data_IF_167563436982
#
_entry.id   IF_167563436982
#
_cell.length_a   1.000
_cell.length_b   1.000
_cell.length_c   1.000
_cell.angle_alpha   90.00
_cell.angle_beta   90.00
_cell.angle_gamma   90.00
#
_symmetry.space_group_name_H-M   'P 1'
#
loop_
_entity.id
_entity.type
_entity.pdbx_description
1 polymer ?
#
# COMPACT_ATOMS: atom_id res chain seq x y z
N UNK A 1 9.07 -11.37 -26.55
CA UNK A 1 8.23 -11.48 -25.06
C UNK A 1 9.81 -11.56 -24.20
N UNK A 2 9.72 -10.44 -22.87
CA UNK A 2 10.93 -10.25 -22.14
C UNK A 2 11.03 -11.43 -21.34
N UNK A 3 11.16 -12.72 -21.57
CA UNK A 3 11.69 -13.84 -20.80
C UNK A 3 12.03 -13.87 -19.32
N UNK A 4 12.68 -12.83 -19.00
CA UNK A 4 13.46 -12.17 -17.89
C UNK A 4 12.81 -11.61 -17.25
N UNK A 5 11.80 -10.56 -17.34
CA UNK A 5 11.03 -9.84 -16.50
C UNK A 5 9.88 -10.32 -15.78
N UNK A 6 9.21 -11.63 -17.31
CA UNK A 6 8.06 -11.98 -16.34
C UNK A 6 8.42 -12.93 -15.46
N UNK A 7 9.72 -13.79 -15.44
CA UNK A 7 9.95 -14.62 -14.31
C UNK A 7 10.50 -13.89 -13.18
N UNK A 8 11.16 -12.62 -12.92
CA UNK A 8 11.45 -12.19 -11.74
C UNK A 8 9.90 -11.70 -11.41
N UNK A 9 8.95 -11.31 -11.99
CA UNK A 9 7.73 -10.86 -11.57
C UNK A 9 7.17 -12.11 -11.25
N UNK A 10 6.77 -13.23 -11.34
CA UNK A 10 6.10 -14.57 -11.24
C UNK A 10 7.03 -14.63 -9.80
N UNK A 11 8.57 -14.88 -9.91
CA UNK A 11 8.81 -14.87 -8.28
C UNK A 11 8.58 -14.28 -7.37
N UNK A 12 8.82 -12.74 -7.64
CA UNK A 12 8.41 -12.00 -6.55
C UNK A 12 6.35 -12.27 -5.95
N UNK A 13 5.89 -12.55 -7.12
CA UNK A 13 4.41 -12.28 -6.58
C UNK A 13 4.28 -14.02 -5.88
N UNK A 14 5.21 -15.11 -6.00
CA UNK A 14 5.37 -16.46 -5.13
C UNK A 14 6.00 -16.15 -4.08
N UNK A 15 6.75 -15.35 -3.99
CA UNK A 15 7.42 -14.65 -2.13
C UNK A 15 6.15 -14.27 -1.89
N UNK A 16 5.69 -13.42 -2.26
CA UNK A 16 4.25 -12.36 -1.73
C UNK A 16 3.34 -13.14 -1.45
N UNK A 17 2.86 -13.61 -2.00
CA UNK A 17 1.73 -15.03 -1.87
C UNK A 17 2.37 -15.86 -0.27
N UNK A 18 3.09 -16.82 -0.11
CA UNK A 18 3.99 -16.90 0.97
C UNK A 18 3.99 -16.17 2.01
N UNK A 19 4.59 -15.07 2.18
CA UNK A 19 4.61 -14.15 3.15
C UNK A 19 3.34 -13.05 3.68
N UNK A 20 1.88 -13.03 2.67
CA UNK A 20 0.95 -12.61 3.16
C UNK A 20 0.20 -13.40 4.08
N UNK A 21 0.16 -14.72 4.39
CA UNK A 21 -0.44 -15.87 5.25
C UNK A 21 0.76 -15.21 6.46
N UNK A 22 1.89 -14.83 6.53
CA UNK A 22 2.68 -14.59 7.84
C UNK A 22 2.00 -13.23 8.35
N UNK A 23 2.36 -12.24 7.40
CA UNK A 23 2.02 -10.72 7.41
C UNK A 23 0.34 -10.49 7.92
N UNK A 24 -0.69 -11.67 7.87
CA UNK A 24 -1.87 -11.37 8.63
C UNK A 24 -2.01 -11.51 9.75
N UNK A 25 -0.97 -11.91 10.39
CA UNK A 25 -1.24 -12.60 12.20
C UNK A 25 -0.33 -12.06 12.77
N UNK A 26 0.26 -10.83 11.81
CA UNK A 26 0.84 -9.15 12.74
C UNK A 26 -0.28 -8.69 13.26
N UNK A 27 -0.07 -8.30 14.48
CA UNK A 27 -0.85 -7.25 14.81
C UNK A 27 0.33 -6.13 16.02
N UNK A 28 -0.35 -5.12 16.47
CA UNK A 28 0.71 -4.37 17.44
C UNK A 28 1.04 -4.74 18.17
N UNK A 29 0.45 -5.99 18.66
CA UNK A 29 1.32 -7.07 20.22
C UNK A 29 2.75 -7.44 19.70
N UNK A 30 2.88 -7.76 18.65
CA UNK A 30 3.80 -7.97 17.83
C UNK A 30 4.66 -8.05 17.62
N UNK A 31 4.62 -6.31 17.11
CA UNK A 31 6.01 -5.37 16.42
C UNK A 31 7.14 -5.54 16.67
N UNK A 32 7.01 -5.63 18.10
CA UNK A 32 8.69 -5.50 18.75
C UNK A 32 9.01 -7.20 19.66
N UNK A 33 8.31 -8.17 19.18
CA UNK A 33 8.67 -9.33 19.14
C UNK A 33 10.11 -9.37 18.45
N UNK A 34 11.28 -9.83 18.94
CA UNK A 34 12.65 -10.58 18.72
C UNK A 34 12.27 -11.38 17.61
N UNK A 35 12.84 -11.47 16.93
CA UNK A 35 13.12 -12.90 15.62
C UNK A 35 14.37 -13.66 15.63
N UNK A 36 15.01 -14.61 15.47
CA UNK A 36 16.32 -15.37 15.56
C UNK A 36 17.29 -14.09 15.12
N UNK A 37 17.08 -13.34 14.19
CA UNK A 37 18.32 -12.32 13.64
C UNK A 37 18.48 -11.70 14.78
N UNK A 38 17.62 -11.30 16.06
CA UNK A 38 17.84 -10.83 16.88
C UNK A 38 16.81 -8.92 16.66
N UNK A 39 16.80 -8.47 15.49
CA UNK A 39 15.73 -7.68 14.75
C UNK A 39 14.02 -7.98 15.58
N UNK A 40 13.37 -7.32 15.68
CA UNK A 40 11.87 -6.90 15.28
C UNK A 40 11.17 -7.34 14.55
N UNK A 41 10.07 -7.66 14.52
CA UNK A 41 9.14 -7.68 13.29
C UNK A 41 9.14 -6.19 12.94
N UNK A 42 8.95 -5.58 13.51
CA UNK A 42 8.84 -4.57 13.30
C UNK A 42 9.91 -3.48 12.49
N UNK A 43 10.99 -4.00 12.81
CA UNK A 43 12.58 -3.84 11.99
C UNK A 43 12.60 -4.15 10.57
N UNK A 44 12.43 -5.38 10.80
CA UNK A 44 12.11 -6.37 9.26
C UNK A 44 11.51 -5.74 8.65
N UNK A 45 10.01 -5.28 9.12
CA UNK A 45 9.08 -5.00 7.93
C UNK A 45 9.61 -3.38 7.48
N UNK A 46 10.38 -2.76 8.26
CA UNK A 46 10.86 -1.18 8.03
C UNK A 46 11.98 -1.16 7.08
N UNK A 47 12.58 -2.03 7.28
CA UNK A 47 13.85 -2.28 6.36
C UNK A 47 13.68 -3.04 4.92
N UNK A 48 12.50 -3.72 4.91
CA UNK A 48 12.21 -4.12 3.77
C UNK A 48 11.00 -2.77 3.06
N UNK A 49 10.71 -2.10 3.36
CA UNK A 49 10.18 -0.84 3.12
C UNK A 49 10.76 -0.12 2.31
N UNK A 50 11.82 0.11 3.20
CA UNK A 50 12.71 1.07 3.21
C UNK A 50 14.05 1.09 1.70
N UNK A 51 13.96 -0.40 1.42
CA UNK A 51 15.24 -1.20 0.11
C UNK A 51 13.56 -1.04 -1.03
N UNK A 52 12.25 -1.31 -1.02
CA UNK A 52 11.85 -1.29 -1.92
C UNK A 52 11.59 0.19 -2.40
N UNK A 53 11.46 1.60 -1.75
CA UNK A 53 12.05 2.77 -1.86
C UNK A 53 12.82 3.31 -2.58
N UNK A 54 14.07 2.53 -1.92
CA UNK A 54 15.44 3.04 -2.61
C UNK A 54 15.38 2.38 -4.13
N UNK A 55 15.62 1.11 -3.68
CA UNK A 55 15.23 0.29 -5.12
C UNK A 55 14.23 0.30 -6.37
N UNK A 56 13.11 1.09 -5.89
CA UNK A 56 12.37 1.84 -7.12
C UNK A 56 13.27 3.00 -8.04
N UNK A 57 13.88 3.79 -7.54
CA UNK A 57 14.55 5.47 -7.29
C UNK A 57 15.74 4.72 -8.09
N UNK A 58 16.32 3.57 -7.90
CA UNK A 58 17.38 2.86 -8.58
C UNK A 58 16.82 2.57 -9.86
N UNK A 59 16.04 1.89 -10.37
CA UNK A 59 15.29 1.53 -11.62
C UNK A 59 14.66 2.38 -12.02
N UNK A 60 14.22 3.53 -11.83
CA UNK A 60 13.96 5.02 -12.47
C UNK A 60 14.83 5.68 -13.03
N UNK A 61 16.21 5.42 -12.39
CA UNK A 61 17.28 5.93 -13.02
C UNK A 61 18.04 5.45 -13.71
N UNK A 62 18.34 3.74 -13.70
CA UNK A 62 18.35 3.13 -15.00
C UNK A 62 17.21 3.36 -16.32
N UNK A 63 16.06 3.26 -15.73
CA UNK A 63 15.59 3.50 -17.14
C UNK A 63 15.54 4.74 -17.73
N UNK A 64 16.02 5.64 -17.15
CA UNK A 64 16.33 7.07 -17.42
C UNK A 64 17.56 7.30 -17.93
N UNK A 65 18.66 6.56 -17.67
CA UNK A 65 20.00 6.33 -18.41
C UNK A 65 19.54 6.03 -19.69
N UNK A 66 18.56 4.71 -19.92
CA UNK A 66 18.52 4.06 -20.97
C UNK A 66 17.32 4.53 -22.03
N UNK A 67 17.06 5.57 -21.39
CA UNK A 67 15.97 6.51 -22.41
C UNK A 67 15.16 5.89 -21.95
N UNK A 68 14.66 5.14 -21.54
CA UNK A 68 13.15 4.05 -21.50
C UNK A 68 12.29 4.71 -20.26
N UNK A 69 10.68 5.04 -20.96
CA UNK A 69 9.70 5.94 -20.30
C UNK A 69 9.60 5.90 -19.00
N UNK A 70 9.33 6.58 -17.49
CA UNK A 70 9.39 6.17 -16.45
C UNK A 70 8.04 5.44 -16.05
N UNK A 71 6.98 5.35 -16.97
CA UNK A 71 6.04 4.21 -17.03
C UNK A 71 4.77 5.36 -15.46
N UNK A 72 5.10 6.87 -15.46
CA UNK A 72 4.34 7.40 -14.64
C UNK A 72 2.60 6.52 -14.48
N UNK A 73 1.87 6.48 -15.70
CA UNK A 73 0.92 5.88 -14.85
C UNK A 73 0.97 4.12 -14.09
N UNK A 74 1.69 3.92 -14.29
CA UNK A 74 2.09 2.89 -12.83
C UNK A 74 2.26 3.09 -12.32
N UNK A 75 3.17 4.09 -11.61
CA UNK A 75 3.32 5.01 -10.27
C UNK A 75 1.84 5.26 -9.48
N UNK A 76 1.52 6.25 -10.67
CA UNK A 76 0.24 7.03 -10.13
C UNK A 76 -0.77 5.52 -9.70
N UNK A 77 -1.13 4.13 -9.89
CA UNK A 77 -1.78 3.69 -9.91
C UNK A 77 -1.18 3.02 -8.65
N UNK A 78 -0.01 2.31 -8.89
CA UNK A 78 0.84 1.87 -7.50
C UNK A 78 0.69 3.08 -6.26
N UNK A 79 0.77 4.24 -6.02
CA UNK A 79 0.50 4.88 -5.37
C UNK A 79 -0.86 5.28 -4.54
N UNK A 80 -1.48 5.15 -5.56
CA UNK A 80 -3.60 5.06 -5.16
C UNK A 80 -3.73 3.45 -4.83
N UNK A 81 -3.00 2.61 -5.01
CA UNK A 81 -3.68 1.53 -4.41
C UNK A 81 -3.00 1.73 -3.03
N UNK A 82 -1.85 1.75 -2.44
CA UNK A 82 -1.25 1.96 -1.23
C UNK A 82 -1.76 2.62 -0.60
N UNK A 83 -2.43 4.04 -0.96
CA UNK A 83 -3.24 5.04 -0.43
C UNK A 83 -4.75 4.39 0.27
N UNK A 84 -5.10 3.50 -0.60
CA UNK A 84 -6.30 2.68 -0.20
C UNK A 84 -6.18 1.58 0.28
N UNK A 85 -5.17 0.54 0.51
CA UNK A 85 -4.82 0.01 1.78
C UNK A 85 -4.49 0.65 2.91
N UNK A 86 -3.88 1.50 3.15
CA UNK A 86 -3.66 2.03 4.47
C UNK A 86 -4.82 2.67 4.90
N UNK A 87 -5.90 3.70 4.30
CA UNK A 87 -7.17 4.18 4.42
C UNK A 87 -8.18 2.83 4.95
N UNK A 88 -8.40 1.68 4.04
CA UNK A 88 -9.03 0.71 5.07
C UNK A 88 -8.52 0.10 6.18
N UNK A 89 -7.25 -0.21 6.61
CA UNK A 89 -6.48 -0.60 7.79
C UNK A 89 -6.99 0.33 8.78
N UNK A 90 -6.87 1.73 8.66
CA UNK A 90 -7.33 2.71 9.60
C UNK A 90 -8.81 2.62 10.82
N UNK A 91 -9.82 1.85 9.32
CA UNK A 91 -11.11 2.05 9.79
C UNK A 91 -11.50 0.50 10.13
N UNK A 92 -10.93 -0.52 9.80
CA UNK A 92 -11.30 -2.28 9.79
C UNK A 92 -11.52 -2.89 10.73
N UNK A 93 -10.57 -2.08 12.31
CA UNK A 93 -10.98 -2.76 13.19
C UNK A 93 -11.97 -1.59 14.06
N UNK A 94 -13.12 -0.87 13.40
CA UNK A 94 -13.79 0.59 14.39
C UNK A 94 -14.70 -0.29 13.91
N UNK A 95 -15.64 -0.65 15.19
CA UNK A 95 -16.99 -0.73 15.76
C UNK A 95 -17.96 0.77 15.29
N UNK A 96 -19.22 0.06 15.04
CA UNK A 96 -20.20 1.31 14.41
C UNK A 96 -20.21 1.89 15.61
N UNK A 97 -20.46 2.17 16.52
CA UNK A 97 -20.34 3.60 17.86
C UNK A 97 -18.88 4.04 17.48
N UNK A 98 -17.91 3.56 17.16
CA UNK A 98 -16.21 4.30 16.76
C UNK A 98 -16.74 4.94 15.75
N UNK A 99 -17.38 4.35 14.58
CA UNK A 99 -17.34 4.92 13.46
C UNK A 99 -18.30 6.07 13.23
N UNK A 100 -19.48 6.29 14.07
CA UNK A 100 -20.30 7.61 14.22
C UNK A 100 -19.58 8.52 15.13
N UNK A 101 -18.85 8.23 16.09
CA UNK A 101 -18.11 9.81 17.32
C UNK A 101 -17.35 10.66 16.44
N UNK A 102 -17.73 11.73 16.67
CA UNK A 102 -16.94 13.16 16.34
C UNK A 102 -16.19 12.93 17.10
N UNK A 103 -14.43 12.41 17.09
CA UNK A 103 -13.71 12.24 17.93
C UNK A 103 -12.40 12.80 17.50
N UNK A 104 -12.14 13.25 16.49
CA UNK A 104 -10.75 14.47 15.73
C UNK A 104 -11.39 15.96 15.98
N UNK A 105 -10.46 16.41 16.48
CA UNK A 105 -10.38 18.01 17.13
C UNK A 105 -10.52 18.62 14.90
N UNK A 106 -9.80 18.08 14.15
CA UNK A 106 -10.19 18.32 12.66
C UNK A 106 -11.66 18.90 12.60
N UNK A 107 -12.57 19.83 12.61
CA UNK A 107 -14.00 20.01 12.13
C UNK A 107 -14.73 19.08 12.49
N UNK A 108 -14.44 18.48 13.71
CA UNK A 108 -15.96 17.70 13.85
C UNK A 108 -16.57 16.43 12.78
N UNK A 109 -16.16 16.11 11.88
CA UNK A 109 -16.07 14.88 11.09
C UNK A 109 -15.76 13.90 11.93
N UNK A 110 -16.86 12.45 12.13
CA UNK A 110 -16.79 11.10 12.44
C UNK A 110 -16.30 10.36 10.92
N UNK A 111 -15.71 9.61 11.87
CA UNK A 111 -14.81 8.42 11.12
C UNK A 111 -15.85 8.20 9.66
N UNK A 112 -16.84 7.72 9.84
CA UNK A 112 -17.97 7.55 9.14
C UNK A 112 -17.97 8.38 7.97
N UNK A 113 -18.20 9.66 8.25
CA UNK A 113 -18.22 11.09 7.16
C UNK A 113 -16.97 10.90 6.32
N UNK A 114 -15.68 10.49 7.03
CA UNK A 114 -14.10 10.52 6.25
C UNK A 114 -14.60 9.37 5.07
N UNK A 115 -15.27 8.17 5.42
CA UNK A 115 -15.12 7.18 4.91
C UNK A 115 -16.19 6.97 3.67
N UNK A 116 -17.26 7.89 4.19
CA UNK A 116 -18.30 8.21 2.81
C UNK A 116 -17.97 9.13 1.77
N UNK A 117 -17.20 10.26 2.34
CA UNK A 117 -16.19 11.37 1.57
C UNK A 117 -15.36 10.24 0.80
N UNK A 118 -15.08 9.09 1.03
CA UNK A 118 -13.53 8.79 0.14
C UNK A 118 -14.28 7.53 -0.97
N UNK A 119 -15.57 7.46 -0.34
CA UNK A 119 -16.62 6.46 -1.45
C UNK A 119 -17.03 7.60 -2.22
N UNK A 120 -17.60 8.87 -2.24
CA UNK A 120 -17.42 9.58 -3.07
C UNK A 120 -16.76 10.20 -3.93
N UNK A 121 -15.38 10.06 -3.90
CA UNK A 121 -14.10 10.06 -4.52
C UNK A 121 -14.26 9.37 -5.39
N UNK A 122 -14.13 7.98 -4.85
CA UNK A 122 -13.92 6.64 -5.69
C UNK A 122 -14.92 6.60 -6.81
N UNK A 123 -16.29 7.07 -6.63
CA UNK A 123 -17.06 6.79 -7.85
C UNK A 123 -17.07 8.08 -8.73
N UNK A 124 -16.62 9.01 -8.39
CA UNK A 124 -15.79 10.41 -9.42
C UNK A 124 -14.85 9.86 -10.24
N UNK A 125 -14.15 9.31 -9.37
CA UNK A 125 -13.20 8.90 -9.96
C UNK A 125 -13.32 7.36 -11.24
N UNK A 126 -14.14 6.73 -11.16
CA UNK A 126 -14.57 5.82 -11.68
C UNK A 126 -15.67 6.28 -12.86
N UNK A 127 -16.47 7.08 -12.86
CA UNK A 127 -17.11 7.76 -13.47
C UNK A 127 -16.11 8.75 -14.65
N UNK A 128 -15.34 9.42 -14.09
CA UNK A 128 -13.96 10.42 -15.09
C UNK A 128 -13.30 9.24 -15.97
N UNK A 129 -13.25 8.11 -15.56
CA UNK A 129 -11.94 6.84 -15.91
C UNK A 129 -12.56 6.45 -17.42
N UNK A 130 -14.03 6.17 -17.12
CA UNK A 130 -15.33 5.63 -18.26
C UNK A 130 -15.37 6.45 -19.40
N UNK A 131 -15.22 8.05 -18.89
CA UNK A 131 -15.16 8.85 -20.16
C UNK A 131 -13.86 8.59 -21.15
N UNK A 132 -12.60 7.64 -20.44
CA UNK A 132 -11.57 7.45 -21.29
C UNK A 132 -11.93 6.10 -21.79
N UNK A 133 -12.81 5.40 -21.84
CA UNK A 133 -12.61 4.70 -22.45
C UNK A 133 -13.69 4.37 -24.10
#
# INVERSE_FOLDING_TARGET
MNNKSDKYKKSLEETYDQTTLYTQEINDSTLDTKLSSKQSVRTVLQNLISEYHGTREQLLWTKWGQGIPRSESRSLIADLSAARIEFISYFLDMNDNQLEQNVAPAEGESAESLINKMLLLEKQLLSLLKENK
#
